data_IF_857038679949
#
_entry.id   IF_857038679949
#
_cell.length_a   1.000
_cell.length_b   1.000
_cell.length_c   1.000
_cell.angle_alpha   90.00
_cell.angle_beta   90.00
_cell.angle_gamma   90.00
#
_symmetry.space_group_name_H-M   'P 1'
#
loop_
_entity.id
_entity.type
_entity.pdbx_description
1 polymer ?
#
# COMPACT_ATOMS: atom_id res chain seq x y z
N UNK A 1 32.62 10.95 7.68
CA UNK A 1 31.83 10.32 7.82
C UNK A 1 30.28 10.53 7.81
N UNK A 2 29.42 10.25 6.77
CA UNK A 2 27.75 10.05 6.53
C UNK A 2 27.28 9.79 8.17
N UNK A 3 26.22 10.64 8.46
CA UNK A 3 25.46 10.99 9.45
C UNK A 3 24.53 9.52 9.41
N UNK A 4 24.14 8.79 10.96
CA UNK A 4 23.03 7.19 11.15
C UNK A 4 21.91 7.84 10.23
N UNK A 5 21.15 8.82 9.88
CA UNK A 5 20.20 9.21 8.92
C UNK A 5 20.83 8.43 7.40
N UNK A 6 21.82 9.38 6.75
CA UNK A 6 22.08 8.68 5.64
C UNK A 6 21.79 7.55 5.26
N UNK A 7 22.81 6.63 5.99
CA UNK A 7 22.80 4.86 6.18
C UNK A 7 21.23 4.39 6.38
N UNK A 8 20.30 4.79 7.06
CA UNK A 8 19.17 4.16 6.81
C UNK A 8 18.29 4.46 5.51
N UNK A 9 18.69 5.48 5.16
CA UNK A 9 18.22 6.01 3.69
C UNK A 9 18.83 5.05 2.48
N UNK A 10 19.69 4.96 2.90
CA UNK A 10 20.28 4.04 1.72
C UNK A 10 19.95 2.51 1.74
N UNK A 11 20.05 1.83 3.00
CA UNK A 11 19.65 0.43 2.70
C UNK A 11 17.46 0.55 2.47
N UNK A 12 16.85 1.39 2.69
CA UNK A 12 15.36 1.62 2.52
C UNK A 12 15.23 1.69 0.67
N UNK A 13 16.39 2.55 0.81
CA UNK A 13 16.49 2.56 -1.19
C UNK A 13 16.96 1.45 -1.82
N UNK A 14 17.95 0.76 -1.52
CA UNK A 14 18.48 -0.65 -1.86
C UNK A 14 17.03 -1.48 -1.95
N UNK A 15 16.41 -1.92 -0.47
CA UNK A 15 15.11 -2.43 -0.35
C UNK A 15 14.04 -2.26 -1.15
N UNK A 16 14.25 -1.02 -1.99
CA UNK A 16 13.03 -0.88 -2.94
C UNK A 16 13.26 -0.82 -4.77
N UNK A 17 14.65 -1.01 -4.63
CA UNK A 17 15.67 -1.24 -5.46
C UNK A 17 15.47 -2.78 -5.94
N UNK A 18 15.13 -3.54 -5.09
CA UNK A 18 15.00 -4.85 -5.11
C UNK A 18 13.80 -5.57 -4.88
N UNK A 19 13.14 -4.64 -4.44
CA UNK A 19 11.58 -5.30 -4.29
C UNK A 19 11.14 -5.97 -5.72
N UNK A 20 10.33 -6.60 -5.40
CA UNK A 20 9.45 -7.77 -6.71
C UNK A 20 8.18 -6.38 -6.80
N UNK A 21 7.45 -6.24 -7.96
CA UNK A 21 6.23 -5.64 -7.98
C UNK A 21 5.22 -5.95 -6.85
N UNK A 22 4.74 -7.17 -6.21
CA UNK A 22 4.19 -7.31 -4.97
C UNK A 22 4.52 -6.78 -3.69
N UNK A 23 5.79 -7.08 -3.31
CA UNK A 23 6.50 -6.75 -2.21
C UNK A 23 6.19 -4.84 -2.13
N UNK A 24 6.50 -4.30 -3.33
CA UNK A 24 6.04 -2.79 -3.66
C UNK A 24 4.40 -2.87 -3.01
N UNK A 25 3.52 -2.96 -3.36
CA UNK A 25 2.41 -3.31 -3.35
C UNK A 25 2.20 -3.18 -1.65
N UNK A 26 2.50 -4.35 -0.93
CA UNK A 26 2.54 -4.04 0.16
C UNK A 26 3.50 -3.27 0.75
N UNK A 27 4.47 -2.74 0.70
CA UNK A 27 4.94 -1.56 1.36
C UNK A 27 4.20 -0.17 0.99
N UNK A 28 3.60 0.25 -0.06
CA UNK A 28 2.07 0.91 -0.17
C UNK A 28 1.53 0.81 0.60
N UNK A 29 0.62 -0.31 1.22
CA UNK A 29 -0.49 -0.60 2.42
C UNK A 29 0.29 -0.59 3.96
N UNK A 30 1.56 -0.98 4.07
CA UNK A 30 2.09 -0.66 5.05
C UNK A 30 2.24 0.96 5.44
N UNK A 31 3.06 1.71 4.64
CA UNK A 31 2.93 3.60 4.44
C UNK A 31 1.52 4.01 4.27
N UNK A 32 0.32 3.46 4.14
CA UNK A 32 -0.87 3.93 4.02
C UNK A 32 -1.21 3.58 5.70
N UNK A 33 -1.44 2.28 6.15
CA UNK A 33 -1.78 2.28 7.79
C UNK A 33 -0.82 2.72 8.13
N UNK A 34 0.38 3.41 8.43
CA UNK A 34 1.40 4.23 9.12
C UNK A 34 0.44 5.63 9.16
N UNK A 35 0.32 5.64 8.20
CA UNK A 35 0.00 7.43 7.84
C UNK A 35 -1.25 7.82 7.97
N UNK A 36 -2.19 6.70 8.26
CA UNK A 36 -3.44 6.46 8.86
C UNK A 36 -3.03 7.12 11.01
N UNK A 37 -2.16 6.15 11.02
CA UNK A 37 -2.36 5.97 12.69
C UNK A 37 -1.36 7.42 12.82
N UNK A 38 -0.52 8.34 12.13
CA UNK A 38 0.30 9.49 11.97
C UNK A 38 -0.75 10.88 11.97
N UNK A 39 -2.07 10.40 11.21
CA UNK A 39 -3.29 11.62 10.87
C UNK A 39 -2.64 12.19 9.94
N UNK A 40 -1.71 11.66 9.25
CA UNK A 40 -1.05 12.25 7.88
C UNK A 40 -2.25 11.78 6.57
N UNK A 41 -3.02 12.78 6.49
CA UNK A 41 -3.94 12.63 5.69
C UNK A 41 -3.66 12.90 4.14
N UNK A 42 -2.50 13.63 4.05
CA UNK A 42 -1.44 14.67 2.43
C UNK A 42 -0.92 12.86 2.11
N UNK A 43 -0.54 12.16 2.79
CA UNK A 43 0.83 11.32 2.74
C UNK A 43 -0.08 9.91 2.27
N UNK A 44 -1.66 9.66 3.45
CA UNK A 44 -2.79 8.52 3.11
C UNK A 44 -3.31 8.85 1.53
N UNK A 45 -3.50 10.34 1.14
CA UNK A 45 -4.25 10.19 -0.02
C UNK A 45 -3.31 9.75 -1.16
N UNK A 46 -1.88 10.15 -1.10
CA UNK A 46 -0.66 10.22 -2.14
C UNK A 46 -0.44 8.23 -2.44
N UNK A 47 -0.48 7.68 -1.44
CA UNK A 47 -0.88 6.25 -1.63
C UNK A 47 -1.88 5.17 -2.11
N UNK A 48 -3.06 5.92 -1.54
CA UNK A 48 -4.18 5.26 -2.10
C UNK A 48 -4.27 6.00 -3.66
N UNK A 49 -3.98 7.25 -4.37
CA UNK A 49 -3.99 7.32 -5.89
C UNK A 49 -2.46 6.32 -6.16
N UNK A 50 -1.54 5.94 -5.42
CA UNK A 50 -0.40 5.03 -6.38
C UNK A 50 -1.25 3.59 -6.26
N UNK A 51 -1.95 3.21 -5.44
CA UNK A 51 -2.35 1.91 -5.67
C UNK A 51 -3.28 2.46 -6.48
N UNK A 52 -4.73 3.21 -6.80
CA UNK A 52 -5.52 3.14 -7.67
C UNK A 52 -4.70 2.62 -9.34
N UNK A 53 -3.44 3.52 -9.45
CA UNK A 53 -2.93 3.93 -10.56
C UNK A 53 -2.37 2.80 -10.84
N UNK A 54 -2.19 1.18 -10.04
CA UNK A 54 -1.41 0.08 -10.20
C UNK A 54 -2.52 -0.40 -10.55
N UNK A 55 -3.68 -0.21 -10.85
CA UNK A 55 -4.59 -1.40 -10.95
C UNK A 55 -4.63 -1.30 -12.52
N UNK A 56 -4.55 -3.11 -12.76
CA UNK A 56 -5.03 -3.22 -14.32
C UNK A 56 -6.05 -3.79 -14.40
N UNK A 57 -6.60 -2.69 -15.08
CA UNK A 57 -8.00 -3.09 -15.49
C UNK A 57 -8.78 -3.83 -16.48
N UNK A 58 -7.89 -4.21 -17.46
CA UNK A 58 -7.83 -5.43 -18.42
C UNK A 58 -7.69 -6.83 -18.00
N UNK A 59 -6.82 -6.64 -17.36
CA UNK A 59 -6.34 -8.17 -17.42
C UNK A 59 -7.06 -8.23 -15.58
N UNK A 60 -7.20 -7.43 -14.76
CA UNK A 60 -7.88 -7.65 -13.10
C UNK A 60 -9.14 -7.47 -13.28
N UNK A 61 -10.24 -7.37 -14.25
CA UNK A 61 -11.61 -7.27 -14.44
C UNK A 61 -12.21 -6.48 -13.31
N UNK A 62 -13.12 -7.56 -13.29
CA UNK A 62 -14.04 -7.57 -11.31
C UNK A 62 -13.39 -7.38 -9.97
N UNK A 63 -12.16 -7.73 -9.88
CA UNK A 63 -11.48 -7.52 -9.04
C UNK A 63 -10.74 -6.05 -8.86
N UNK A 64 -10.03 -6.05 -10.25
CA UNK A 64 -9.77 -4.57 -9.89
C UNK A 64 -10.63 -3.21 -10.15
N UNK A 65 -12.04 -3.54 -10.57
CA UNK A 65 -13.05 -2.53 -10.14
C UNK A 65 -13.43 -2.90 -8.85
N UNK A 66 -13.75 -3.80 -8.28
CA UNK A 66 -13.84 -4.27 -6.81
C UNK A 66 -12.92 -3.39 -5.83
N UNK A 67 -11.37 -3.67 -6.06
CA UNK A 67 -10.43 -2.99 -5.54
C UNK A 67 -10.32 -1.44 -5.57
N UNK A 68 -10.81 -0.96 -6.98
CA UNK A 68 -11.01 0.61 -6.92
C UNK A 68 -12.08 0.89 -6.03
N UNK A 69 -13.27 0.37 -6.14
CA UNK A 69 -14.46 0.83 -5.29
C UNK A 69 -13.82 0.99 -3.52
N UNK A 70 -12.96 -0.08 -3.38
CA UNK A 70 -12.58 0.08 -1.81
C UNK A 70 -11.59 1.39 -1.60
N UNK A 71 -10.87 1.37 -2.82
CA UNK A 71 -9.60 2.51 -2.54
C UNK A 71 -10.50 3.97 -3.13
N UNK A 72 -11.39 4.12 -3.38
CA UNK A 72 -12.65 5.29 -3.58
C UNK A 72 -12.72 5.89 -2.66
N UNK A 73 -14.12 4.64 -1.80
CA UNK A 73 -14.20 4.48 -0.50
C UNK A 73 -13.37 4.99 0.74
N UNK A 74 -11.99 4.69 0.43
CA UNK A 74 -10.92 4.66 1.57
C UNK A 74 -10.25 6.49 1.22
N UNK A 75 -10.40 6.99 0.02
CA UNK A 75 -9.81 8.08 -0.52
C UNK A 75 -10.90 9.28 0.03
N UNK A 76 -12.57 8.99 0.22
CA UNK A 76 -13.37 9.82 0.56
C UNK A 76 -13.53 9.54 2.39
N UNK A 77 -13.47 8.96 3.14
CA UNK A 77 -12.79 9.37 4.77
C UNK A 77 -11.75 9.20 4.88
N UNK A 78 -10.28 9.27 3.89
CA UNK A 78 -9.11 10.65 4.07
C UNK A 78 -9.77 12.14 4.16
N UNK A 79 -10.70 12.53 3.27
CA UNK A 79 -10.63 13.58 3.23
C UNK A 79 -11.76 14.09 4.20
N UNK A 80 -12.64 13.23 4.77
CA UNK A 80 -13.20 13.94 6.12
C UNK A 80 -12.64 13.20 7.45
N UNK A 81 -11.58 12.82 7.25
CA UNK A 81 -10.14 12.40 8.72
C UNK A 81 -10.82 11.21 9.58
N UNK A 82 -11.78 10.12 9.22
CA UNK A 82 -12.38 8.79 9.21
C UNK A 82 -11.07 8.22 8.93
N UNK A 83 -9.99 7.96 9.96
CA UNK A 83 -8.75 7.60 9.68
C UNK A 83 -8.94 5.89 9.82
N UNK A 84 -9.50 5.84 11.15
CA UNK A 84 -9.26 4.37 11.62
C UNK A 84 -10.19 3.01 10.75
N UNK A 85 -10.91 3.21 10.49
CA UNK A 85 -11.78 2.69 9.17
C UNK A 85 -10.79 2.37 8.32
N UNK A 86 -10.43 3.27 7.53
CA UNK A 86 -9.42 3.47 6.61
C UNK A 86 -7.83 2.40 6.80
N UNK A 87 -7.83 2.73 7.99
CA UNK A 87 -6.62 1.28 8.34
C UNK A 87 -7.02 0.26 8.79
N UNK A 88 -7.90 -0.10 9.02
CA UNK A 88 -8.47 -1.40 9.23
C UNK A 88 -8.91 -1.94 7.81
N UNK A 89 -9.23 -1.39 6.88
CA UNK A 89 -9.50 -1.55 5.46
C UNK A 89 -8.08 -2.19 4.97
N UNK A 90 -6.94 -1.35 5.06
CA UNK A 90 -5.73 -1.34 4.43
C UNK A 90 -5.05 -2.52 4.86
N UNK A 91 -4.82 -2.63 6.25
CA UNK A 91 -4.48 -3.77 7.24
C UNK A 91 -5.15 -5.14 6.56
N UNK A 92 -6.45 -5.50 6.16
CA UNK A 92 -6.84 -6.65 6.44
C UNK A 92 -6.53 -6.84 4.27
N UNK A 93 -6.90 -6.17 3.31
CA UNK A 93 -5.79 -6.02 2.15
C UNK A 93 -4.50 -6.42 2.11
N UNK A 94 -3.70 -6.18 2.92
CA UNK A 94 -2.44 -6.08 3.08
C UNK A 94 -1.98 -7.26 3.49
N UNK A 95 -2.92 -7.75 4.08
CA UNK A 95 -2.76 -9.41 5.02
C UNK A 95 -2.93 -10.37 4.13
N UNK A 96 -4.26 -10.35 3.12
CA UNK A 96 -4.87 -10.97 2.02
C UNK A 96 -3.92 -10.59 0.87
N UNK A 97 -3.43 -10.26 0.91
CA UNK A 97 -2.16 -9.61 -0.65
C UNK A 97 -0.79 -10.88 -0.02
N UNK A 98 -0.41 -10.53 1.05
CA UNK A 98 0.87 -11.09 1.60
C UNK A 98 0.43 -13.13 1.70
N UNK A 99 -0.53 -13.33 2.08
CA UNK A 99 -1.14 -14.35 1.60
C UNK A 99 -1.32 -15.00 0.47
N UNK A 100 -1.81 -14.28 -0.37
CA UNK A 100 -1.51 -14.66 -1.96
C UNK A 100 -0.22 -15.00 -2.71
N UNK A 101 0.62 -13.79 -2.21
CA UNK A 101 2.13 -13.14 -2.82
C UNK A 101 3.13 -14.83 -2.17
N UNK A 102 2.29 -15.35 -0.94
CA UNK A 102 3.08 -16.45 -0.53
C UNK A 102 2.38 -17.83 -0.64
N UNK A 103 1.32 -17.76 -0.88
CA UNK A 103 0.47 -18.99 -1.64
C UNK A 103 0.89 -19.42 -2.54
N UNK A 104 1.07 -18.41 -4.00
CA UNK A 104 1.80 -17.98 -5.13
C UNK A 104 3.23 -18.71 -5.24
N UNK A 105 3.73 -18.58 -4.21
CA UNK A 105 5.36 -19.05 -4.65
C UNK A 105 5.34 -20.18 -3.91
N UNK A 106 4.04 -21.12 -3.50
CA UNK A 106 4.46 -22.80 -3.02
C UNK A 106 3.71 -23.58 -4.41
N UNK A 107 2.76 -22.60 -4.93
CA UNK A 107 2.64 -23.60 -6.42
C UNK A 107 3.24 -23.09 -7.38
N UNK A 108 4.47 -22.83 -7.54
CA UNK A 108 5.28 -23.20 -8.64
C UNK A 108 6.79 -23.22 -7.98
#
# INVERSE_FOLDING_TARGET
MPSPKSRFDSYQKQAIMSATPEQLVVKLYDLGIASCHRGDRYKLRAVLRELIASLNMEKGGEIAGRLYSIYAFCMDHSANGDLEPVAEILGGLRDAWKSAVVGSARAA
#
